data_IF_244219119453
#
_entry.id   IF_244219119453
#
_cell.length_a   1.000
_cell.length_b   1.000
_cell.length_c   1.000
_cell.angle_alpha   90.00
_cell.angle_beta   90.00
_cell.angle_gamma   90.00
#
_symmetry.space_group_name_H-M   'P 1'
#
loop_
_entity.id
_entity.type
_entity.pdbx_description
1 polymer ?
#
# COMPACT_ATOMS: atom_id res chain seq x y z
N UNK A 1 15.76 -25.96 -8.40
CA UNK A 1 14.63 -25.73 -6.86
C UNK A 1 14.86 -24.33 -5.96
N UNK A 2 15.61 -24.21 -5.46
CA UNK A 2 16.57 -23.28 -4.67
C UNK A 2 16.18 -21.84 -5.55
N UNK A 3 16.22 -21.55 -6.91
CA UNK A 3 15.94 -19.77 -7.26
C UNK A 3 14.35 -19.95 -7.33
N UNK A 4 13.90 -21.05 -7.97
CA UNK A 4 12.30 -20.77 -7.40
C UNK A 4 11.54 -20.61 -6.87
N UNK A 5 11.99 -21.33 -5.71
CA UNK A 5 11.53 -20.71 -4.15
C UNK A 5 11.94 -19.08 -3.87
N UNK A 6 13.16 -19.00 -4.43
CA UNK A 6 13.47 -17.38 -3.72
C UNK A 6 12.32 -16.26 -5.09
N UNK A 7 12.26 -17.15 -5.56
CA UNK A 7 11.15 -16.07 -6.57
C UNK A 7 10.01 -15.87 -6.09
N UNK A 8 9.56 -17.48 -5.84
CA UNK A 8 8.25 -17.13 -5.07
C UNK A 8 8.10 -16.44 -3.89
N UNK A 9 9.17 -16.45 -3.18
CA UNK A 9 9.08 -15.62 -1.60
C UNK A 9 9.45 -14.26 -1.92
N UNK A 10 9.93 -13.96 -3.19
CA UNK A 10 9.86 -12.51 -4.04
C UNK A 10 8.78 -12.15 -3.88
N UNK A 11 7.97 -12.71 -4.67
CA UNK A 11 6.36 -12.62 -5.39
C UNK A 11 5.08 -12.86 -4.07
N UNK A 12 5.93 -13.09 -3.15
CA UNK A 12 4.77 -13.20 -1.66
C UNK A 12 4.75 -11.79 -1.12
N UNK A 13 6.59 -11.61 -0.94
CA UNK A 13 6.78 -10.37 -0.10
C UNK A 13 6.30 -9.48 -0.77
N UNK A 14 6.14 -9.17 -2.13
CA UNK A 14 4.92 -8.53 -2.78
C UNK A 14 3.93 -8.03 -2.91
N UNK A 15 3.26 -9.38 -2.82
CA UNK A 15 1.79 -9.22 -2.42
C UNK A 15 1.14 -9.47 -0.88
N UNK A 16 2.16 -9.70 -0.20
CA UNK A 16 2.13 -8.95 1.05
C UNK A 16 1.77 -7.74 1.37
N UNK A 17 2.46 -6.67 0.46
CA UNK A 17 2.56 -5.51 0.46
C UNK A 17 1.01 -5.02 0.14
N UNK A 18 1.10 -5.42 -1.27
CA UNK A 18 -0.07 -5.40 -1.96
C UNK A 18 -1.59 -5.71 -1.21
N UNK A 19 -1.48 -6.50 -0.16
CA UNK A 19 -2.80 -6.97 0.44
C UNK A 19 -2.13 -6.22 2.05
N UNK A 20 -1.46 -5.28 3.04
CA UNK A 20 -1.59 -4.53 3.74
C UNK A 20 -1.14 -5.88 5.19
N UNK A 21 -0.38 -6.83 4.62
CA UNK A 21 -0.35 -7.59 5.64
C UNK A 21 0.95 -6.87 6.98
N UNK A 22 0.75 -7.28 8.05
CA UNK A 22 0.94 -6.88 9.03
C UNK A 22 2.44 -7.86 9.34
N UNK A 23 2.88 -6.96 10.06
CA UNK A 23 4.36 -8.30 10.47
C UNK A 23 4.06 -9.51 11.00
N UNK A 24 3.24 -9.41 11.64
CA UNK A 24 2.54 -10.72 12.51
C UNK A 24 1.75 -11.42 12.07
N UNK A 25 0.93 -10.99 10.58
CA UNK A 25 0.63 -12.16 9.90
C UNK A 25 1.40 -12.60 9.23
N UNK A 26 2.61 -12.05 8.60
CA UNK A 26 3.76 -12.53 8.21
C UNK A 26 4.03 -13.98 8.41
N UNK A 27 4.87 -13.58 9.60
CA UNK A 27 5.29 -14.51 10.67
C UNK A 27 4.77 -15.70 10.96
N UNK A 28 3.34 -15.81 10.41
CA UNK A 28 2.53 -17.19 11.05
C UNK A 28 2.28 -17.83 9.60
N UNK A 29 3.37 -17.68 8.61
CA UNK A 29 4.15 -18.19 7.28
C UNK A 29 5.31 -18.77 7.75
N UNK A 30 4.84 -19.97 9.07
CA UNK A 30 6.54 -20.17 9.03
C UNK A 30 7.71 -20.83 8.27
N UNK A 31 6.78 -21.19 6.94
CA UNK A 31 7.69 -21.90 5.99
C UNK A 31 8.40 -20.93 5.21
N UNK A 32 7.92 -19.68 5.09
CA UNK A 32 8.89 -18.64 4.52
C UNK A 32 10.45 -18.50 5.60
N UNK A 33 10.46 -18.90 6.72
CA UNK A 33 11.65 -18.62 7.06
C UNK A 33 12.59 -19.98 7.08
N UNK A 34 12.14 -21.00 6.98
CA UNK A 34 12.90 -22.15 6.22
C UNK A 34 14.22 -22.62 5.34
N UNK A 35 15.31 -22.90 5.43
CA UNK A 35 15.95 -23.15 4.49
C UNK A 35 16.03 -24.34 3.10
N UNK A 36 15.09 -25.08 3.09
CA UNK A 36 14.98 -26.62 2.80
C UNK A 36 13.96 -26.27 1.26
N UNK A 37 15.06 -26.07 0.10
CA UNK A 37 14.88 -26.16 -0.85
C UNK A 37 14.31 -27.43 -1.76
N UNK A 38 13.15 -27.88 -1.36
CA UNK A 38 12.59 -28.66 -1.82
C UNK A 38 11.05 -28.74 -2.56
N UNK A 39 10.74 -29.75 -3.23
CA UNK A 39 8.96 -29.75 -4.07
C UNK A 39 8.09 -28.95 -2.69
N UNK A 40 8.13 -30.22 -2.11
CA UNK A 40 6.90 -29.50 -1.22
C UNK A 40 7.10 -28.30 -0.55
N UNK A 41 8.22 -27.61 0.05
CA UNK A 41 8.06 -26.29 0.30
C UNK A 41 8.12 -25.12 -0.65
N UNK A 42 8.25 -25.73 -2.37
CA UNK A 42 7.65 -24.74 -3.50
C UNK A 42 5.73 -24.75 -3.46
N UNK A 43 5.35 -25.86 -3.29
CA UNK A 43 3.95 -25.80 -3.65
C UNK A 43 3.14 -25.67 -2.28
N UNK A 44 3.82 -25.23 -0.95
CA UNK A 44 3.38 -24.31 0.18
C UNK A 44 3.39 -22.87 -0.36
N UNK A 45 4.55 -22.53 -0.89
CA UNK A 45 4.97 -20.99 -1.11
C UNK A 45 3.82 -20.52 -2.60
N UNK A 46 3.55 -21.59 -3.57
CA UNK A 46 2.63 -21.33 -4.10
C UNK A 46 1.03 -21.16 -3.97
N UNK A 47 0.97 -21.98 -3.06
CA UNK A 47 -0.62 -21.96 -2.65
C UNK A 47 -0.84 -20.86 -1.83
N UNK A 48 0.10 -20.40 -0.97
CA UNK A 48 0.27 -18.92 0.04
C UNK A 48 0.08 -18.20 -0.97
N UNK A 49 0.93 -17.71 -2.03
CA UNK A 49 0.64 -16.59 -3.01
C UNK A 49 -0.84 -16.80 -3.86
N UNK A 50 -1.17 -17.76 -4.28
CA UNK A 50 -2.36 -17.95 -4.89
C UNK A 50 -3.44 -17.37 -4.11
N UNK A 51 -3.42 -17.85 -2.81
CA UNK A 51 -4.28 -17.10 -1.36
C UNK A 51 -4.22 -15.69 -0.96
N UNK A 52 -2.70 -15.44 -1.66
CA UNK A 52 -2.92 -13.47 -1.18
C UNK A 52 -3.17 -13.23 -2.58
N UNK A 53 -3.28 -13.86 -3.75
CA UNK A 53 -4.18 -12.86 -5.05
C UNK A 53 -5.40 -13.21 -4.67
N UNK A 54 -6.21 -14.35 -4.31
CA UNK A 54 -7.40 -14.78 -4.11
C UNK A 54 -7.88 -13.64 -3.20
N UNK A 55 -6.88 -13.54 -2.02
CA UNK A 55 -7.99 -12.53 -1.07
C UNK A 55 -8.00 -10.70 -1.68
N UNK A 56 -6.41 -10.53 -2.28
CA UNK A 56 -6.87 -9.35 -3.06
C UNK A 56 -7.69 -8.98 -3.53
N UNK A 57 -7.71 -9.87 -4.65
CA UNK A 57 -8.82 -9.81 -5.91
C UNK A 57 -10.53 -9.64 -5.35
N UNK A 58 -10.48 -10.94 -3.83
CA UNK A 58 -12.07 -10.59 -3.49
C UNK A 58 -12.07 -8.96 -2.50
N UNK A 59 -11.17 -8.39 -2.45
CA UNK A 59 -11.37 -7.06 -1.58
C UNK A 59 -10.18 -6.07 -2.33
N UNK A 60 -10.12 -5.80 -3.81
CA UNK A 60 -9.83 -5.10 -4.60
C UNK A 60 -9.87 -3.72 -4.13
N UNK A 61 -11.79 -3.71 -4.12
CA UNK A 61 -12.10 -2.20 -4.02
C UNK A 61 -11.75 -1.59 -2.87
N UNK A 62 -12.04 -2.58 -1.79
CA UNK A 62 -11.47 -1.87 -0.19
C UNK A 62 -9.80 -1.37 -0.50
N UNK A 63 -9.14 -2.06 -1.00
CA UNK A 63 -7.40 -1.74 -1.18
C UNK A 63 -7.72 -0.40 -2.12
N UNK A 64 -8.19 -0.13 -3.10
CA UNK A 64 -8.17 0.85 -3.80
C UNK A 64 -8.59 2.05 -3.19
N UNK A 65 -9.90 2.15 -2.42
CA UNK A 65 -10.16 2.75 -1.77
C UNK A 65 -9.30 2.94 -0.41
N UNK A 66 -8.46 2.74 0.33
CA UNK A 66 -7.67 2.55 0.99
C UNK A 66 -5.98 3.63 0.51
N UNK A 67 -5.85 3.39 -0.61
CA UNK A 67 -5.00 4.18 -1.23
C UNK A 67 -5.63 5.11 -1.82
N UNK A 68 -6.92 5.41 -2.28
CA UNK A 68 -7.54 6.56 -2.42
C UNK A 68 -7.48 7.26 -1.76
N UNK A 69 -7.72 6.92 -0.21
CA UNK A 69 -7.99 7.59 1.35
C UNK A 69 -6.70 8.28 1.74
N UNK A 70 -5.41 7.41 1.49
CA UNK A 70 -3.88 7.72 1.61
C UNK A 70 -3.29 9.19 0.72
N UNK A 71 -3.87 9.34 -0.88
CA UNK A 71 -3.69 9.94 -1.50
C UNK A 71 -4.43 11.42 -1.04
N UNK A 72 -5.66 11.13 -0.83
CA UNK A 72 -6.40 12.52 -0.43
C UNK A 72 -6.29 13.21 1.59
N UNK A 73 -5.58 12.25 1.93
CA UNK A 73 -4.87 12.37 3.06
C UNK A 73 -3.75 13.35 2.64
N UNK A 74 -2.92 13.04 2.24
CA UNK A 74 -0.96 13.70 1.88
C UNK A 74 -1.70 14.65 0.92
N UNK A 75 -2.78 15.27 -0.14
CA UNK A 75 -3.15 16.17 -0.14
C UNK A 75 -3.47 17.38 0.82
N UNK A 76 -4.65 16.95 1.31
CA UNK A 76 -4.77 17.67 3.06
C UNK A 76 -3.66 18.14 3.52
N UNK A 77 -2.82 17.35 3.77
CA UNK A 77 -1.49 17.62 5.09
C UNK A 77 -0.95 19.08 4.04
N UNK A 78 -0.06 18.72 2.78
CA UNK A 78 0.23 19.92 1.89
C UNK A 78 -0.59 20.81 1.88
N UNK A 79 -2.15 20.82 1.68
CA UNK A 79 -2.62 22.16 1.90
C UNK A 79 -2.89 22.96 3.07
N UNK A 80 -2.71 21.84 4.04
CA UNK A 80 -2.35 22.39 5.59
C UNK A 80 -0.88 23.35 5.90
N UNK A 81 0.01 22.71 5.41
CA UNK A 81 1.88 22.96 5.58
C UNK A 81 1.71 24.28 4.24
N UNK A 82 0.52 24.83 3.49
CA UNK A 82 0.23 25.98 2.83
C UNK A 82 -0.14 26.69 3.43
N UNK A 83 -1.59 26.41 4.18
CA UNK A 83 -1.86 27.48 5.17
C UNK A 83 -1.15 28.20 6.09
N UNK A 84 -0.09 27.69 6.26
CA UNK A 84 0.65 27.64 7.85
C UNK A 84 2.04 28.38 7.60
N UNK A 85 2.31 28.72 6.11
CA UNK A 85 2.96 29.65 5.56
C UNK A 85 3.20 31.25 5.41
N UNK A 86 4.27 31.71 6.39
CA UNK A 86 4.17 32.99 6.92
C UNK A 86 4.14 33.80 5.46
N UNK A 87 4.46 33.27 4.30
CA UNK A 87 4.81 34.23 2.70
C UNK A 87 3.53 33.67 2.25
N UNK A 88 2.56 33.22 2.72
CA UNK A 88 1.17 33.01 2.06
C UNK A 88 0.35 34.06 1.37
N UNK A 89 0.52 35.11 2.36
CA UNK A 89 -0.08 36.56 1.30
C UNK A 89 0.79 37.34 0.66
N UNK A 90 1.90 37.21 -0.19
CA UNK A 90 2.46 37.50 -0.79
C UNK A 90 1.89 37.28 -2.44
N UNK A 91 1.30 36.32 -2.55
CA UNK A 91 0.75 35.89 -4.44
C UNK A 91 -1.13 35.88 -3.89
N UNK A 92 -1.54 37.04 -3.12
CA UNK A 92 -2.67 37.51 -2.70
C UNK A 92 -3.88 37.04 -3.56
N UNK A 93 -3.81 36.35 -4.82
CA UNK A 93 -5.46 36.41 -5.23
C UNK A 93 -5.68 34.84 -5.80
N UNK A 94 -4.92 34.14 -6.81
CA UNK A 94 -5.49 33.40 -7.98
C UNK A 94 -4.82 32.17 -6.95
N UNK A 95 -3.88 31.93 -6.15
CA UNK A 95 -3.37 31.09 -5.48
C UNK A 95 -4.06 30.83 -4.50
N UNK A 96 -4.95 31.83 -3.31
CA UNK A 96 -5.73 31.78 -2.59
C UNK A 96 -7.21 31.01 -2.80
N UNK A 97 -7.32 31.49 -4.20
CA UNK A 97 -8.93 31.30 -4.66
C UNK A 97 -8.67 29.34 -5.05
N UNK A 98 -7.42 29.14 -5.75
CA UNK A 98 -7.06 27.82 -5.95
C UNK A 98 -7.11 26.57 -5.04
N UNK A 99 -6.61 27.35 -3.61
CA UNK A 99 -6.31 26.45 -2.30
C UNK A 99 -7.57 26.17 -1.65
N UNK A 100 -8.66 27.11 -1.61
CA UNK A 100 -9.74 26.97 -1.01
C UNK A 100 -11.10 26.11 -2.10
N UNK A 101 -10.73 26.22 -3.35
CA UNK A 101 -11.44 25.24 -4.12
C UNK A 101 -11.09 24.06 -3.91
N UNK A 102 -9.36 23.23 -3.48
CA UNK A 102 -8.91 22.32 -3.44
C UNK A 102 -9.68 21.88 -2.07
N UNK A 103 -9.38 22.15 -1.15
CA UNK A 103 -9.54 22.48 0.54
C UNK A 103 -11.88 21.97 0.42
N UNK A 104 -12.13 22.87 -0.31
CA UNK A 104 -13.51 22.05 -0.46
C UNK A 104 -13.66 21.07 -1.21
N UNK A 105 -12.91 20.49 -2.16
CA UNK A 105 -13.31 18.92 -2.50
C UNK A 105 -12.53 18.08 -1.51
N UNK A 106 -11.71 17.95 -1.49
CA UNK A 106 -10.98 17.29 0.11
C UNK A 106 -11.58 17.26 1.36
N UNK A 107 -12.30 18.02 1.49
CA UNK A 107 -13.13 18.09 2.79
C UNK A 107 -14.71 17.31 3.11
N UNK A 108 -15.24 16.71 1.60
CA UNK A 108 -16.37 16.09 1.48
C UNK A 108 -16.34 14.15 1.47
#
# INVERSE_FOLDING_TARGET
MKSFVERTRHDIVEWWERCMKSEDERARFITFLLHDFNEDMLKLHELELDSLKQFYGENEQIFQMVVQRLEMWDRMLALEKKSNNPTRYHNRGDQLLQEEKERRHTSC
#
